data_IF_441304630552
#
_entry.id   IF_441304630552
#
_cell.length_a   1.000
_cell.length_b   1.000
_cell.length_c   1.000
_cell.angle_alpha   90.00
_cell.angle_beta   90.00
_cell.angle_gamma   90.00
#
_symmetry.space_group_name_H-M   'P 1'
#
loop_
_entity.id
_entity.type
_entity.pdbx_description
1 polymer ?
#
# COMPACT_ATOMS: atom_id res chain seq x y z
N UNK A 1 -34.97 4.45 -17.97
CA UNK A 1 -35.48 5.65 -17.54
C UNK A 1 -36.49 6.38 -16.40
N UNK A 2 -35.68 6.97 -16.02
CA UNK A 2 -36.18 8.06 -14.66
C UNK A 2 -37.11 9.08 -15.12
N UNK A 3 -37.94 8.85 -14.01
CA UNK A 3 -39.09 9.67 -14.23
C UNK A 3 -39.01 10.41 -13.12
N UNK A 4 -38.89 12.04 -13.62
CA UNK A 4 -37.80 12.85 -12.16
C UNK A 4 -39.65 13.96 -11.11
N UNK A 5 -40.50 13.52 -11.75
CA UNK A 5 -41.66 14.67 -11.59
C UNK A 5 -43.12 13.90 -12.05
N UNK A 6 -44.22 13.93 -11.17
CA UNK A 6 -45.55 14.02 -11.50
C UNK A 6 -46.62 14.83 -11.85
N UNK A 7 -47.52 14.71 -12.67
CA UNK A 7 -48.06 16.06 -12.84
C UNK A 7 -48.48 17.13 -11.41
N UNK A 8 -48.19 18.23 -11.54
CA UNK A 8 -49.03 18.82 -10.08
C UNK A 8 -50.22 19.45 -10.87
N UNK A 9 -50.85 19.78 -10.03
CA UNK A 9 -52.34 20.60 -10.36
C UNK A 9 -52.39 21.91 -9.77
N UNK A 10 -51.41 22.74 -10.13
CA UNK A 10 -51.16 24.24 -9.00
C UNK A 10 -51.84 25.07 -10.32
N UNK A 11 -52.11 26.27 -9.79
CA UNK A 11 -52.71 27.17 -10.40
C UNK A 11 -51.14 28.40 -10.64
N UNK A 12 -50.10 28.24 -10.29
CA UNK A 12 -48.98 28.82 -9.95
C UNK A 12 -48.41 28.88 -11.51
N UNK A 13 -48.32 30.05 -12.28
CA UNK A 13 -47.91 30.27 -13.32
C UNK A 13 -46.13 30.52 -13.49
N UNK A 14 -45.66 30.43 -12.42
CA UNK A 14 -44.15 31.00 -12.51
C UNK A 14 -43.09 30.20 -11.50
N UNK A 15 -42.88 28.97 -12.03
CA UNK A 15 -41.62 27.97 -11.41
C UNK A 15 -40.40 28.99 -11.06
N UNK A 16 -40.25 29.23 -10.10
CA UNK A 16 -38.75 29.86 -9.63
C UNK A 16 -38.12 28.87 -8.90
N UNK A 17 -36.82 28.45 -9.64
CA UNK A 17 -35.79 27.25 -8.98
C UNK A 17 -36.73 26.07 -8.66
N UNK A 18 -37.26 25.10 -9.74
CA UNK A 18 -37.87 23.91 -9.28
C UNK A 18 -36.48 22.51 -9.76
N UNK A 19 -36.19 22.09 -7.98
CA UNK A 19 -34.65 21.05 -7.85
C UNK A 19 -35.61 20.07 -7.69
N UNK A 20 -34.59 19.42 -9.11
CA UNK A 20 -35.67 17.32 -9.52
C UNK A 20 -34.62 16.88 -8.52
N UNK A 21 -34.50 15.82 -7.64
CA UNK A 21 -33.53 14.69 -7.39
C UNK A 21 -33.72 13.30 -8.15
N UNK A 22 -33.11 12.67 -9.02
CA UNK A 22 -33.10 11.35 -8.87
C UNK A 22 -32.13 10.15 -8.57
N UNK A 23 -31.83 9.58 -7.86
CA UNK A 23 -31.11 8.64 -7.57
C UNK A 23 -30.71 7.25 -8.62
N UNK A 24 -29.73 7.39 -10.16
CA UNK A 24 -29.83 6.67 -10.53
C UNK A 24 -29.11 5.49 -9.72
N UNK A 25 -28.80 3.93 -10.27
CA UNK A 25 -28.47 3.14 -9.95
C UNK A 25 -27.28 3.28 -9.77
N UNK A 26 -26.39 3.09 -8.60
CA UNK A 26 -25.15 2.56 -8.61
C UNK A 26 -24.51 1.72 -9.64
N UNK A 27 -23.40 1.42 -10.50
CA UNK A 27 -23.13 1.47 -11.76
C UNK A 27 -23.62 1.61 -13.17
N UNK A 28 -24.24 2.82 -13.47
CA UNK A 28 -24.67 3.09 -14.13
C UNK A 28 -23.71 4.56 -14.85
N UNK A 29 -23.16 4.29 -16.12
CA UNK A 29 -22.43 5.29 -16.80
C UNK A 29 -23.01 6.30 -17.02
N UNK A 30 -22.53 8.02 -16.82
CA UNK A 30 -22.88 9.15 -17.00
C UNK A 30 -22.86 9.49 -18.22
N UNK A 31 -22.22 8.57 -19.10
CA UNK A 31 -21.77 8.94 -20.27
C UNK A 31 -23.09 8.30 -21.11
N UNK A 32 -23.17 9.44 -22.51
CA UNK A 32 -24.23 9.38 -23.07
C UNK A 32 -25.02 10.46 -23.10
N UNK A 33 -26.40 10.13 -24.35
CA UNK A 33 -27.30 11.28 -24.02
C UNK A 33 -28.22 11.54 -23.16
N UNK A 34 -28.20 12.76 -22.49
CA UNK A 34 -29.16 13.29 -21.76
C UNK A 34 -30.16 14.01 -22.21
N UNK A 35 -31.53 13.25 -22.23
CA UNK A 35 -32.76 14.15 -23.17
C UNK A 35 -33.50 14.58 -21.86
N UNK A 36 -33.97 15.48 -21.37
CA UNK A 36 -34.79 16.34 -20.77
C UNK A 36 -36.17 16.69 -21.68
N UNK A 37 -37.19 15.69 -21.51
CA UNK A 37 -38.62 15.67 -22.24
C UNK A 37 -39.30 16.55 -21.09
N UNK A 38 -40.15 17.88 -21.18
CA UNK A 38 -41.08 18.75 -20.57
C UNK A 38 -42.12 18.87 -21.52
N UNK A 39 -43.41 18.10 -20.68
CA UNK A 39 -44.33 17.97 -21.71
C UNK A 39 -45.71 19.12 -21.09
N UNK A 40 -45.66 19.85 -21.47
CA UNK A 40 -47.24 20.77 -20.84
C UNK A 40 -48.59 20.04 -20.85
N UNK A 41 -49.37 19.81 -19.94
CA UNK A 41 -50.69 18.91 -20.40
C UNK A 41 -51.59 19.61 -20.18
N UNK A 42 -51.08 21.02 -19.65
CA UNK A 42 -52.05 21.96 -19.24
C UNK A 42 -53.14 22.68 -20.73
N UNK A 43 -54.04 22.91 -20.69
CA UNK A 43 -54.69 23.79 -21.53
C UNK A 43 -54.70 24.93 -21.53
N UNK A 44 -54.04 25.60 -22.38
CA UNK A 44 -54.26 27.63 -22.68
C UNK A 44 -53.00 28.15 -21.89
N UNK A 45 -51.80 27.70 -21.29
CA UNK A 45 -51.23 28.20 -20.50
C UNK A 45 -49.75 27.88 -21.23
N UNK A 46 -48.95 29.06 -21.82
CA UNK A 46 -47.86 28.98 -22.58
C UNK A 46 -46.63 29.31 -21.57
N UNK A 47 -45.26 28.50 -21.36
CA UNK A 47 -44.59 28.96 -20.89
C UNK A 47 -43.34 29.04 -21.45
N UNK A 48 -42.40 29.90 -21.15
CA UNK A 48 -41.07 29.69 -21.43
C UNK A 48 -40.08 29.14 -20.96
N UNK A 49 -38.98 28.29 -21.09
CA UNK A 49 -37.70 27.72 -20.22
C UNK A 49 -36.44 28.59 -20.44
N UNK A 50 -36.12 29.29 -19.03
CA UNK A 50 -35.16 30.40 -20.11
C UNK A 50 -34.24 29.61 -19.40
N UNK A 51 -33.52 29.02 -18.98
CA UNK A 51 -32.62 27.92 -18.21
C UNK A 51 -32.77 26.86 -17.67
N UNK A 52 -32.04 25.26 -18.16
CA UNK A 52 -31.81 24.24 -16.80
C UNK A 52 -30.20 23.89 -16.76
N UNK A 53 -30.26 23.52 -15.41
CA UNK A 53 -29.00 22.97 -15.22
C UNK A 53 -29.04 21.69 -14.69
N UNK A 54 -28.35 20.17 -15.33
CA UNK A 54 -27.88 18.94 -14.98
C UNK A 54 -26.93 18.97 -13.95
N UNK A 55 -26.54 18.98 -12.89
CA UNK A 55 -25.53 18.34 -12.27
C UNK A 55 -26.20 16.74 -11.84
N UNK A 56 -24.42 16.48 -12.27
CA UNK A 56 -24.77 14.66 -12.37
C UNK A 56 -23.26 14.79 -11.04
N UNK A 57 -23.64 13.70 -9.98
CA UNK A 57 -23.05 13.43 -9.11
C UNK A 57 -22.51 12.00 -8.82
N UNK A 58 -21.17 12.03 -9.81
CA UNK A 58 -20.82 10.41 -9.55
C UNK A 58 -19.26 9.95 -8.89
N UNK A 59 -19.15 8.80 -8.52
CA UNK A 59 -18.17 9.15 -8.31
C UNK A 59 -16.85 8.77 -9.39
N UNK A 60 -15.65 9.20 -9.86
CA UNK A 60 -14.74 8.25 -10.67
C UNK A 60 -14.69 7.66 -10.88
N UNK A 61 -14.77 6.56 -11.81
CA UNK A 61 -13.98 5.65 -12.18
C UNK A 61 -12.51 5.46 -11.87
N UNK A 62 -12.54 4.54 -10.51
CA UNK A 62 -10.94 4.57 -10.26
C UNK A 62 -10.20 3.59 -11.30
N UNK A 63 -9.26 3.50 -11.67
CA UNK A 63 -8.80 2.87 -13.35
C UNK A 63 -7.82 2.51 -12.11
N UNK A 64 -7.24 0.86 -12.43
CA UNK A 64 -5.93 0.20 -11.41
C UNK A 64 -5.72 -0.73 -12.46
N UNK A 65 -4.80 -0.39 -13.42
CA UNK A 65 -4.47 -1.10 -14.60
C UNK A 65 -3.79 -2.55 -14.67
N UNK A 66 -2.60 -2.57 -13.54
CA UNK A 66 -2.17 -3.89 -13.39
C UNK A 66 -2.95 -4.93 -12.32
N UNK A 67 -3.66 -3.96 -11.26
CA UNK A 67 -4.66 -4.50 -10.52
C UNK A 67 -3.78 -5.24 -8.71
N UNK A 68 -3.14 -4.59 -8.78
CA UNK A 68 -1.91 -4.77 -7.10
C UNK A 68 -2.74 -3.98 -6.54
N UNK A 69 -3.79 -3.39 -6.51
CA UNK A 69 -4.89 -2.61 -5.20
C UNK A 69 -4.33 -0.73 -5.36
N UNK A 70 -3.19 -0.58 -6.21
CA UNK A 70 -3.03 1.25 -6.09
C UNK A 70 -3.42 1.58 -7.59
N UNK A 71 -4.26 2.84 -7.16
CA UNK A 71 -5.18 3.21 -8.58
C UNK A 71 -3.81 4.30 -9.20
N UNK A 72 -4.03 4.15 -11.07
CA UNK A 72 -3.44 4.54 -11.84
C UNK A 72 -2.71 5.85 -11.42
N UNK A 73 -3.64 6.65 -10.87
CA UNK A 73 -3.35 8.14 -10.44
C UNK A 73 -2.64 8.13 -9.32
N UNK A 74 -2.76 7.54 -8.33
CA UNK A 74 -1.93 7.48 -7.08
C UNK A 74 -0.66 7.15 -7.42
N UNK A 75 -0.29 6.44 -8.19
CA UNK A 75 0.69 5.58 -8.87
C UNK A 75 1.65 6.79 -9.20
N UNK A 76 0.84 7.22 -10.16
CA UNK A 76 1.52 8.45 -10.78
C UNK A 76 2.13 9.28 -10.44
N UNK A 77 1.37 9.82 -9.91
CA UNK A 77 0.91 11.29 -9.06
C UNK A 77 1.92 11.38 -7.34
N UNK A 78 1.51 10.40 -6.80
CA UNK A 78 2.33 10.35 -5.33
C UNK A 78 3.56 9.64 -4.69
N UNK A 79 3.11 8.16 -5.34
CA UNK A 79 3.90 7.12 -5.35
C UNK A 79 5.07 6.93 -6.24
N UNK A 80 5.14 7.34 -7.67
CA UNK A 80 6.49 7.34 -8.78
C UNK A 80 6.57 5.68 -9.67
N UNK A 81 5.69 5.07 -9.30
CA UNK A 81 5.49 3.40 -9.55
C UNK A 81 4.84 3.65 -10.90
N UNK A 82 4.91 2.85 -11.69
CA UNK A 82 4.81 2.69 -13.13
C UNK A 82 2.91 2.05 -12.74
N UNK A 83 1.97 2.76 -13.64
CA UNK A 83 0.84 1.89 -13.56
C UNK A 83 0.40 0.59 -14.20
N UNK A 84 1.78 -0.04 -14.85
CA UNK A 84 1.56 -1.07 -15.33
C UNK A 84 2.02 -2.21 -15.32
N UNK A 85 2.68 -2.00 -14.16
CA UNK A 85 3.92 -2.76 -13.45
C UNK A 85 3.81 -3.13 -11.96
N UNK A 86 2.81 -4.66 -11.36
CA UNK A 86 2.20 -4.41 -10.30
C UNK A 86 3.22 -4.52 -8.90
N UNK A 87 4.59 -4.54 -9.17
CA UNK A 87 5.81 -4.96 -8.40
C UNK A 87 7.04 -3.73 -9.35
N UNK A 88 7.14 -2.05 -8.75
CA UNK A 88 7.91 -1.69 -9.59
C UNK A 88 9.26 -2.09 -9.46
N UNK A 89 9.77 -2.59 -7.73
CA UNK A 89 11.36 -2.52 -7.91
C UNK A 89 11.58 -3.93 -7.57
N UNK A 90 10.83 -4.49 -8.24
CA UNK A 90 11.08 -6.27 -8.08
C UNK A 90 11.48 -7.10 -7.02
N UNK A 91 10.79 -6.94 -5.73
CA UNK A 91 11.40 -7.73 -4.40
C UNK A 91 10.05 -8.58 -4.07
N UNK A 92 9.34 -8.82 -5.08
CA UNK A 92 7.83 -9.54 -4.95
C UNK A 92 6.96 -9.69 -3.94
N UNK A 93 6.74 -8.11 -3.61
CA UNK A 93 5.80 -7.46 -2.74
C UNK A 93 5.12 -7.11 -3.81
N UNK A 94 3.81 -6.68 -3.90
CA UNK A 94 3.05 -5.24 -5.09
C UNK A 94 3.03 -4.00 -4.13
N UNK A 95 3.14 -3.00 -5.31
CA UNK A 95 3.23 -1.39 -5.01
C UNK A 95 2.29 -1.04 -3.53
N UNK A 96 1.03 -1.36 -4.45
CA UNK A 96 -0.59 -1.37 -3.17
C UNK A 96 -0.14 -2.26 -2.43
N UNK A 97 0.55 -3.62 -2.08
CA UNK A 97 0.38 -4.59 -0.84
C UNK A 97 1.79 -3.26 0.06
N UNK A 98 2.84 -2.57 -0.48
CA UNK A 98 3.74 -1.64 0.38
C UNK A 98 3.44 -0.72 1.08
N UNK A 99 2.23 -0.04 0.05
CA UNK A 99 1.47 0.72 0.45
C UNK A 99 0.77 0.75 1.85
N UNK A 100 -0.30 -0.53 1.66
CA UNK A 100 -1.46 -0.59 2.50
C UNK A 100 -0.90 -1.72 3.89
N UNK A 101 0.02 -2.51 4.20
CA UNK A 101 0.65 -3.68 4.54
C UNK A 101 1.40 -3.26 5.25
N UNK A 102 3.12 -3.53 4.40
CA UNK A 102 4.20 -3.33 4.72
C UNK A 102 4.45 -1.88 5.33
N UNK A 103 4.12 -0.65 4.63
CA UNK A 103 4.48 0.29 4.72
C UNK A 103 5.89 0.70 4.07
N UNK A 104 6.41 -0.39 3.63
CA UNK A 104 7.90 -0.25 2.94
C UNK A 104 7.77 0.66 1.13
N UNK A 105 9.08 0.99 0.92
CA UNK A 105 8.61 1.84 -0.54
C UNK A 105 8.84 1.27 -1.51
N UNK A 106 7.68 1.26 -2.44
CA UNK A 106 7.23 0.25 -3.55
C UNK A 106 8.45 0.59 -4.66
N UNK A 107 9.67 1.58 -4.78
CA UNK A 107 10.82 1.67 -5.21
C UNK A 107 11.96 1.27 -4.86
N UNK A 108 12.12 0.70 -3.96
CA UNK A 108 13.36 0.19 -2.94
C UNK A 108 12.89 -0.88 -2.29
N UNK A 109 14.02 -1.64 -3.34
CA UNK A 109 13.59 -2.93 -3.11
C UNK A 109 14.29 -3.24 -1.36
N UNK A 110 14.63 -2.26 -0.66
CA UNK A 110 15.30 -3.37 0.55
C UNK A 110 15.58 -1.79 1.39
N UNK A 111 14.07 -1.69 2.02
CA UNK A 111 13.84 -0.42 2.71
C UNK A 111 14.66 -0.02 3.67
N UNK A 112 15.18 -0.51 4.60
CA UNK A 112 15.87 -0.27 5.55
C UNK A 112 17.45 -0.83 5.52
N UNK A 113 17.65 -1.01 4.31
CA UNK A 113 19.25 -1.14 3.98
C UNK A 113 20.36 -2.03 4.52
N UNK A 114 19.26 -3.03 5.10
CA UNK A 114 19.86 -4.06 5.53
C UNK A 114 20.55 -5.53 5.08
N UNK A 115 20.71 -5.33 3.16
CA UNK A 115 21.19 -6.59 2.83
C UNK A 115 19.76 -7.69 2.47
N UNK A 116 18.72 -7.58 2.60
CA UNK A 116 17.73 -8.40 2.36
C UNK A 116 16.39 -7.33 1.53
N UNK A 117 15.58 -8.10 0.91
CA UNK A 117 15.01 -7.23 -0.15
C UNK A 117 12.89 -7.28 0.79
N UNK A 118 12.83 -6.74 1.29
CA UNK A 118 11.26 -6.30 1.86
C UNK A 118 10.80 -7.64 1.68
N UNK A 119 10.33 -8.30 -0.09
CA UNK A 119 9.53 -9.40 0.06
C UNK A 119 10.44 -10.28 0.70
N UNK A 120 11.68 -10.70 0.78
CA UNK A 120 12.58 -11.58 1.19
C UNK A 120 12.00 -11.79 2.94
N UNK A 121 12.34 -10.79 3.52
CA UNK A 121 11.90 -10.20 4.91
C UNK A 121 10.47 -11.13 5.14
N UNK A 122 9.22 -10.01 4.46
CA UNK A 122 7.64 -10.30 4.90
C UNK A 122 7.33 -11.51 4.41
N UNK A 123 7.91 -12.53 2.94
CA UNK A 123 7.55 -13.67 2.41
C UNK A 123 8.39 -14.75 3.33
N UNK A 124 9.58 -14.56 3.52
CA UNK A 124 10.60 -15.61 3.40
C UNK A 124 11.13 -16.13 5.41
N UNK A 125 11.89 -14.53 5.59
CA UNK A 125 12.46 -14.39 6.98
C UNK A 125 11.64 -14.43 8.37
N UNK A 126 10.29 -13.53 8.29
CA UNK A 126 9.37 -12.77 8.65
C UNK A 126 9.67 -11.95 9.54
N UNK A 127 11.00 -11.24 9.08
CA UNK A 127 11.47 -9.68 9.65
C UNK A 127 10.70 -8.78 9.29
N UNK A 128 11.42 -7.62 10.15
CA UNK A 128 10.50 -6.16 10.11
C UNK A 128 11.33 -5.86 9.32
N UNK A 129 11.01 -5.68 7.91
CA UNK A 129 11.28 -4.41 6.50
C UNK A 129 11.54 -3.08 6.95
N UNK A 130 11.93 -2.30 7.85
CA UNK A 130 11.67 -1.21 8.67
C UNK A 130 12.70 -1.28 9.65
N UNK A 131 13.71 -2.25 9.92
CA UNK A 131 14.18 -2.23 11.02
C UNK A 131 15.41 -3.04 10.76
N UNK A 132 16.73 -2.66 10.72
CA UNK A 132 17.77 -3.14 9.93
C UNK A 132 18.08 -5.16 10.60
N UNK A 133 17.91 -4.39 12.10
CA UNK A 133 18.06 -5.61 13.56
C UNK A 133 16.37 -6.12 14.24
N UNK A 134 15.84 -7.30 13.56
CA UNK A 134 14.52 -7.24 14.24
C UNK A 134 14.53 -7.61 15.95
N UNK A 135 15.58 -8.64 15.88
CA UNK A 135 15.99 -9.00 17.81
C UNK A 135 16.63 -7.82 18.22
N UNK A 136 17.54 -7.32 17.96
CA UNK A 136 17.99 -5.87 18.52
C UNK A 136 19.26 -6.70 18.93
N UNK A 137 19.96 -7.51 18.51
CA UNK A 137 21.04 -8.06 18.85
C UNK A 137 22.63 -7.34 18.91
N UNK A 138 22.39 -6.57 17.73
CA UNK A 138 23.38 -5.87 17.23
C UNK A 138 24.18 -6.86 15.87
N UNK A 139 23.80 -7.42 15.13
CA UNK A 139 23.60 -7.97 13.62
C UNK A 139 22.23 -7.68 13.21
N UNK A 140 22.65 -6.91 11.80
CA UNK A 140 21.50 -6.97 10.90
C UNK A 140 21.02 -8.29 10.46
N UNK A 141 19.61 -8.10 10.22
CA UNK A 141 18.96 -9.76 8.94
C UNK A 141 19.34 -9.81 8.60
N UNK A 142 20.07 -9.20 7.36
CA UNK A 142 20.72 -9.46 6.22
C UNK A 142 22.43 -9.89 6.55
N UNK A 143 22.79 -9.53 7.48
CA UNK A 143 24.02 -10.06 8.06
C UNK A 143 23.93 -11.48 8.61
N UNK A 144 22.74 -11.78 9.70
CA UNK A 144 22.50 -13.00 10.21
C UNK A 144 22.38 -13.79 9.27
N UNK A 145 21.31 -13.78 7.98
CA UNK A 145 21.10 -14.74 7.19
C UNK A 145 21.92 -14.93 5.79
N UNK A 146 22.47 -14.02 5.72
CA UNK A 146 24.08 -13.97 4.26
C UNK A 146 25.19 -14.20 4.93
N UNK A 147 25.46 -14.55 5.89
CA UNK A 147 27.11 -14.09 6.86
C UNK A 147 27.17 -14.87 7.52
N UNK A 148 26.34 -14.78 8.52
CA UNK A 148 26.81 -16.02 10.19
C UNK A 148 25.90 -17.33 9.91
N UNK A 149 24.65 -17.25 9.13
CA UNK A 149 23.68 -17.97 9.34
C UNK A 149 22.95 -18.83 10.34
N UNK A 150 22.62 -17.40 11.12
CA UNK A 150 21.85 -17.27 12.42
C UNK A 150 20.64 -17.13 11.79
N UNK A 151 19.95 -17.19 12.93
CA UNK A 151 18.25 -16.81 12.75
C UNK A 151 18.35 -15.24 13.41
N UNK A 152 17.38 -14.20 12.45
CA UNK A 152 17.60 -13.09 12.08
C UNK A 152 16.27 -12.70 13.40
N UNK A 153 14.91 -13.82 14.17
CA UNK A 153 14.30 -13.37 15.26
C UNK A 153 14.56 -14.19 16.68
N UNK A 154 15.92 -14.29 16.47
CA UNK A 154 16.63 -15.03 18.06
C UNK A 154 17.78 -14.21 18.39
N UNK A 155 17.56 -13.74 19.46
CA UNK A 155 18.83 -13.01 20.32
C UNK A 155 19.63 -13.47 20.52
N UNK A 156 21.54 -13.41 19.46
CA UNK A 156 22.34 -13.96 19.62
C UNK A 156 23.20 -13.15 20.36
N UNK A 157 23.44 -13.62 21.88
CA UNK A 157 24.12 -12.81 22.46
C UNK A 157 25.98 -13.29 22.05
N UNK A 158 26.73 -11.66 22.43
CA UNK A 158 28.13 -11.85 22.42
C UNK A 158 28.32 -11.66 24.06
N UNK A 159 28.19 -12.30 24.92
CA UNK A 159 28.13 -12.14 26.25
C UNK A 159 29.62 -11.39 26.89
N UNK A 160 30.72 -11.86 26.24
CA UNK A 160 32.30 -11.10 26.94
C UNK A 160 32.67 -10.11 26.20
N UNK A 161 31.81 -9.67 25.03
CA UNK A 161 32.09 -8.41 24.05
C UNK A 161 33.33 -8.72 23.22
N UNK A 162 33.88 -10.09 22.45
CA UNK A 162 34.99 -10.08 21.77
C UNK A 162 34.56 -10.25 20.42
N UNK A 163 33.49 -10.02 19.91
CA UNK A 163 33.11 -9.75 18.56
C UNK A 163 32.71 -11.50 17.87
N UNK A 164 32.35 -11.87 18.87
CA UNK A 164 32.27 -13.58 18.56
C UNK A 164 30.66 -14.07 19.40
N UNK A 165 29.79 -14.33 18.27
CA UNK A 165 28.31 -14.64 19.01
C UNK A 165 28.47 -16.07 19.88
N UNK A 166 27.34 -16.32 21.10
CA UNK A 166 27.80 -17.47 21.51
C UNK A 166 27.65 -18.72 19.79
N UNK A 167 27.38 -18.80 19.26
CA UNK A 167 27.19 -20.14 18.62
C UNK A 167 28.49 -20.42 17.36
N UNK A 168 29.37 -19.49 17.85
CA UNK A 168 30.15 -19.28 16.98
C UNK A 168 31.46 -19.01 18.08
N UNK A 169 31.67 -18.96 19.11
CA UNK A 169 32.06 -18.89 20.41
C UNK A 169 32.56 -20.44 21.31
N UNK A 170 33.66 -20.07 21.47
CA UNK A 170 33.83 -21.57 22.00
C UNK A 170 33.75 -21.59 23.86
N UNK A 171 33.60 -20.10 24.20
CA UNK A 171 33.01 -19.97 25.49
C UNK A 171 33.06 -18.49 25.13
N UNK A 172 31.90 -17.74 25.17
CA UNK A 172 30.54 -16.79 25.12
C UNK A 172 30.57 -16.03 26.77
N UNK A 173 31.95 -16.18 27.55
CA UNK A 173 32.51 -15.51 28.68
C UNK A 173 33.72 -15.19 29.14
N UNK A 174 34.43 -15.61 28.46
CA UNK A 174 35.82 -15.32 28.14
C UNK A 174 36.53 -14.87 26.89
N UNK A 175 36.34 -13.62 26.60
CA UNK A 175 36.96 -12.97 25.72
C UNK A 175 38.25 -13.28 24.93
N UNK A 176 38.97 -13.93 25.40
CA UNK A 176 40.50 -14.61 25.36
C UNK A 176 40.35 -15.66 24.48
N UNK A 177 39.28 -16.51 25.07
CA UNK A 177 38.33 -17.56 24.08
C UNK A 177 37.72 -17.35 22.69
N UNK A 178 38.43 -17.51 21.94
CA UNK A 178 37.48 -17.48 20.55
C UNK A 178 38.07 -18.32 19.10
N UNK A 179 37.19 -18.46 18.01
CA UNK A 179 37.44 -19.45 16.99
C UNK A 179 38.80 -18.71 16.62
N UNK A 180 39.73 -19.67 16.36
CA UNK A 180 40.86 -19.29 15.20
C UNK A 180 41.61 -18.99 16.43
N UNK A 181 41.83 -18.77 17.61
CA UNK A 181 42.90 -18.48 18.33
C UNK A 181 44.05 -19.92 18.29
N UNK A 182 45.45 -19.01 18.16
CA UNK A 182 46.33 -20.52 18.13
C UNK A 182 46.52 -20.08 19.81
N UNK A 183 46.52 -22.35 19.59
CA UNK A 183 46.19 -23.02 20.94
C UNK A 183 47.49 -22.71 21.89
N UNK A 184 47.22 -22.01 23.20
CA UNK A 184 47.97 -22.19 24.14
C UNK A 184 48.34 -23.58 24.68
N UNK A 185 49.90 -23.84 25.08
CA UNK A 185 49.97 -25.41 25.76
C UNK A 185 49.78 -24.68 27.34
N UNK A 186 48.79 -24.30 27.88
CA UNK A 186 48.25 -23.94 28.92
C UNK A 186 47.26 -24.64 29.47
N UNK A 187 46.85 -25.78 28.76
CA UNK A 187 45.75 -26.84 29.20
C UNK A 187 44.40 -26.24 29.08
N UNK A 188 44.12 -24.87 28.35
CA UNK A 188 42.71 -24.98 27.72
C UNK A 188 42.82 -25.10 26.34
N UNK A 189 41.45 -25.79 25.86
CA UNK A 189 41.55 -25.01 23.77
C UNK A 189 40.90 -24.04 23.94
N UNK A 190 41.79 -23.06 22.93
CA UNK A 190 41.24 -21.90 22.75
C UNK A 190 40.83 -21.78 21.88
N UNK A 191 40.63 -22.87 20.80
CA UNK A 191 40.03 -22.35 19.36
C UNK A 191 38.88 -23.13 19.10
#
# INVERSE_FOLDING_TARGET
ESRLAEEHNDNNNNFNEWVFSTVLHWDESSDGDWTLDVNDRGNGYTGSWNHWELVIHGAEEIIDSDNDGLPDEDETNIHNTDPLDPDSDDDNLMDGYEIFNSSTSPIDSDTDDDLLDDGQEVLTFLTNPLQEDTDSDGLTDGNEVLVTFSNPLVFDADSDSDGWYWFQDCNDTNPDIKPFQPELLDGIDNN
#
